data_IF_182880695415
#
_entry.id   IF_182880695415
#
_cell.length_a   1.000
_cell.length_b   1.000
_cell.length_c   1.000
_cell.angle_alpha   90.00
_cell.angle_beta   90.00
_cell.angle_gamma   90.00
#
_symmetry.space_group_name_H-M   'P 1'
#
loop_
_entity.id
_entity.type
_entity.pdbx_description
1 polymer ?
#
# COMPACT_ATOMS: atom_id res chain seq x y z
N UNK A 1 7.52 6.14 -14.42
CA UNK A 1 7.18 5.85 -12.60
C UNK A 1 8.28 5.49 -12.07
N UNK A 2 8.40 6.50 -10.87
CA UNK A 2 9.58 5.63 -10.09
C UNK A 2 9.67 4.40 -9.02
N UNK A 3 8.67 4.41 -8.57
CA UNK A 3 8.19 2.84 -8.09
C UNK A 3 8.03 1.65 -8.97
N UNK A 4 7.52 2.15 -10.40
CA UNK A 4 7.53 1.03 -10.92
C UNK A 4 8.99 0.53 -11.38
N UNK A 5 10.29 1.49 -11.69
CA UNK A 5 11.10 1.20 -12.02
C UNK A 5 12.42 0.50 -10.78
N UNK A 6 11.76 1.30 -9.65
CA UNK A 6 12.84 0.64 -8.90
C UNK A 6 12.05 0.74 -7.68
N UNK A 7 11.37 -0.56 -7.36
CA UNK A 7 10.83 -0.45 -5.95
C UNK A 7 11.40 -0.91 -4.94
N UNK A 8 10.90 -0.43 -3.66
CA UNK A 8 11.78 -0.88 -2.75
C UNK A 8 11.86 -2.44 -1.90
N UNK A 9 12.58 -2.93 -1.47
CA UNK A 9 12.62 -4.55 -1.40
C UNK A 9 11.14 -4.91 -0.90
N UNK A 10 10.99 -6.04 -0.98
CA UNK A 10 9.37 -6.05 -0.51
C UNK A 10 8.30 -5.58 -1.25
N UNK A 11 8.22 -4.60 -1.89
CA UNK A 11 7.11 -3.81 -2.36
C UNK A 11 7.04 -4.06 -3.85
N UNK A 12 5.28 -4.29 -4.00
CA UNK A 12 5.39 -4.57 -5.63
C UNK A 12 4.20 -3.70 -6.06
N UNK A 13 3.82 -2.50 -7.07
CA UNK A 13 2.87 -1.94 -7.30
C UNK A 13 2.02 -2.99 -8.27
N UNK A 14 0.91 -2.92 -8.24
CA UNK A 14 -0.16 -3.53 -9.65
C UNK A 14 -0.24 -2.40 -10.57
N UNK A 15 0.35 -2.65 -11.10
CA UNK A 15 0.54 -2.20 -12.72
C UNK A 15 -0.53 -1.95 -13.44
N UNK A 16 -1.53 -3.11 -13.57
CA UNK A 16 -2.56 -3.76 -14.42
C UNK A 16 -4.03 -2.55 -13.83
N UNK A 17 -3.68 -2.29 -12.45
CA UNK A 17 -4.61 -1.32 -11.68
C UNK A 17 -4.38 -0.29 -11.76
N UNK A 18 -2.89 0.38 -11.61
CA UNK A 18 -2.70 1.84 -12.14
C UNK A 18 -2.89 2.34 -13.61
N UNK A 19 -2.62 1.71 -14.40
CA UNK A 19 -2.99 2.08 -15.61
C UNK A 19 -4.56 2.21 -15.98
N UNK A 20 -5.37 1.13 -15.37
CA UNK A 20 -7.18 1.75 -15.11
C UNK A 20 -6.99 2.75 -14.84
N UNK A 21 -6.46 3.01 -13.15
CA UNK A 21 -6.98 4.19 -12.46
C UNK A 21 -5.96 4.85 -12.06
N UNK A 22 -5.49 6.02 -12.09
CA UNK A 22 -4.43 6.60 -11.90
C UNK A 22 -4.43 7.34 -10.41
N UNK A 23 -5.65 7.68 -10.01
CA UNK A 23 -6.20 8.06 -8.77
C UNK A 23 -5.93 7.21 -7.64
N UNK A 24 -6.13 5.97 -8.08
CA UNK A 24 -6.09 4.85 -6.62
C UNK A 24 -5.18 3.51 -7.25
N UNK A 25 -4.52 3.62 -6.42
CA UNK A 25 -3.09 2.61 -6.56
C UNK A 25 -3.31 1.52 -5.61
N UNK A 26 -3.03 0.23 -5.90
CA UNK A 26 -2.77 -0.91 -4.75
C UNK A 26 -1.46 -1.40 -4.86
N UNK A 27 -0.87 -1.42 -4.01
CA UNK A 27 0.54 -2.06 -3.04
C UNK A 27 0.77 -3.04 -2.30
N UNK A 28 1.60 -4.03 -2.63
CA UNK A 28 1.85 -5.27 -2.31
C UNK A 28 2.85 -5.21 -1.39
N UNK A 29 3.24 -5.64 -0.48
CA UNK A 29 4.14 -5.18 1.05
C UNK A 29 4.67 -6.62 1.75
N UNK A 30 5.67 -6.89 1.35
CA UNK A 30 6.08 -8.02 2.56
C UNK A 30 6.68 -7.47 3.75
N UNK A 31 6.05 -8.06 4.52
CA UNK A 31 6.70 -7.95 5.94
C UNK A 31 8.33 -8.26 6.00
N UNK A 32 9.06 -7.06 6.98
CA UNK A 32 10.47 -7.14 6.67
C UNK A 32 10.82 -8.48 7.71
N UNK A 33 11.91 -8.68 7.39
CA UNK A 33 12.79 -9.57 8.37
C UNK A 33 13.26 -9.07 9.56
N UNK A 34 13.12 -9.93 10.71
CA UNK A 34 13.40 -9.78 12.05
C UNK A 34 12.54 -9.11 12.39
N UNK A 35 10.91 -8.86 12.32
CA UNK A 35 9.66 -8.52 12.46
C UNK A 35 8.63 -9.37 12.69
N UNK A 36 7.84 -8.95 13.72
CA UNK A 36 6.71 -9.63 14.07
C UNK A 36 5.51 -10.39 12.36
N UNK A 37 6.16 -9.24 11.22
CA UNK A 37 5.23 -9.32 10.01
C UNK A 37 6.12 -10.24 8.98
N UNK A 38 7.43 -10.83 9.58
CA UNK A 38 8.02 -11.36 8.72
C UNK A 38 7.44 -12.52 8.29
N UNK A 39 7.38 -12.71 6.65
CA UNK A 39 6.79 -13.58 5.46
C UNK A 39 5.05 -13.38 5.55
N UNK A 40 4.90 -11.97 6.55
CA UNK A 40 3.71 -12.05 6.06
C UNK A 40 3.59 -10.99 4.70
N UNK A 41 2.38 -10.98 4.29
CA UNK A 41 1.78 -10.19 2.78
C UNK A 41 0.27 -9.45 3.05
N UNK A 42 0.98 -8.02 2.91
CA UNK A 42 -0.22 -6.89 3.09
C UNK A 42 -0.63 -6.30 1.91
N UNK A 43 -1.49 -5.69 2.02
CA UNK A 43 -1.90 -4.85 0.58
C UNK A 43 -1.98 -3.48 1.26
N UNK A 44 -1.58 -2.31 0.80
CA UNK A 44 -2.15 -0.82 0.80
C UNK A 44 -2.81 -0.49 -0.31
N UNK A 45 -3.79 0.29 0.12
CA UNK A 45 -4.79 1.33 -1.10
C UNK A 45 -4.27 2.30 -0.55
N UNK A 46 -3.69 3.05 -1.73
CA UNK A 46 -3.41 4.65 -2.16
C UNK A 46 -4.67 5.18 -2.86
N UNK A 47 -4.68 6.06 -2.09
CA UNK A 47 -5.90 6.76 -2.78
C UNK A 47 -5.76 8.55 -2.88
N UNK A 48 -5.76 9.33 -4.31
CA UNK A 48 -4.92 10.08 -4.15
C UNK A 48 -6.01 11.19 -4.87
N UNK A 49 -6.14 12.36 -4.09
CA UNK A 49 -6.93 12.92 -4.47
C UNK A 49 -6.89 14.30 -5.58
N UNK A 50 -7.43 14.96 -6.23
CA UNK A 50 -7.55 15.99 -6.82
C UNK A 50 -6.45 17.13 -6.79
N UNK A 51 -6.20 16.86 -5.37
CA UNK A 51 -5.07 18.66 -5.08
C UNK A 51 -3.82 17.81 -4.41
N UNK A 52 -3.86 16.07 -4.90
CA UNK A 52 -2.22 15.67 -4.74
C UNK A 52 -1.17 16.80 -5.83
N UNK A 53 -0.30 16.83 -5.85
CA UNK A 53 1.04 16.91 -4.29
C UNK A 53 0.73 17.32 -3.31
N UNK A 54 -0.59 18.35 -3.30
CA UNK A 54 -0.48 19.79 -1.97
C UNK A 54 -0.89 19.23 -0.84
N UNK A 55 -1.96 18.06 -1.15
CA UNK A 55 -2.59 17.03 -0.77
C UNK A 55 -2.15 15.85 -0.05
N UNK A 56 -1.81 15.49 0.72
CA UNK A 56 -1.31 14.19 0.92
C UNK A 56 -2.22 12.72 0.53
N UNK A 57 -1.74 11.58 0.05
CA UNK A 57 -2.56 10.26 -0.39
C UNK A 57 -3.51 10.17 0.92
N UNK A 58 -4.64 9.62 0.91
CA UNK A 58 -5.29 8.75 1.65
C UNK A 58 -4.67 7.04 1.65
N UNK A 59 -3.75 7.05 2.64
CA UNK A 59 -3.32 5.28 2.86
C UNK A 59 -4.36 3.96 3.62
N UNK A 60 -4.66 2.99 3.75
CA UNK A 60 -5.11 2.70 3.97
C UNK A 60 -4.73 1.04 3.86
N UNK A 61 -4.41 0.19 4.79
CA UNK A 61 -4.24 -1.50 4.65
C UNK A 61 -5.80 -1.96 4.05
N UNK A 62 -5.94 -2.89 3.49
CA UNK A 62 -6.81 -3.10 2.54
C UNK A 62 -6.73 -4.67 2.42
N UNK A 63 -7.60 -5.65 2.03
CA UNK A 63 -7.71 -7.11 2.49
C UNK A 63 -7.78 -8.31 3.25
N UNK A 64 -7.49 -9.20 3.09
CA UNK A 64 -8.34 -10.13 3.98
C UNK A 64 -6.85 -10.31 5.10
N UNK A 65 -5.86 -9.62 5.01
CA UNK A 65 -4.46 -9.86 5.91
C UNK A 65 -4.04 -8.10 6.19
N UNK A 66 -4.86 -7.94 7.38
CA UNK A 66 -4.33 -6.60 7.85
C UNK A 66 -3.63 -6.30 9.00
N UNK A 67 -2.35 -6.05 9.37
CA UNK A 67 -1.29 -6.10 10.34
C UNK A 67 -1.61 -5.72 11.72
N UNK A 68 -2.03 -6.65 12.94
CA UNK A 68 -2.45 -5.90 13.84
C UNK A 68 -0.98 -5.00 14.43
N UNK A 69 -1.35 -3.73 14.63
CA UNK A 69 -0.40 -2.50 15.11
C UNK A 69 -1.02 -1.77 16.08
N UNK A 70 -0.52 -0.52 16.90
CA UNK A 70 -0.85 0.66 17.35
C UNK A 70 -1.27 1.46 16.66
N UNK A 71 -0.46 2.13 15.79
CA UNK A 71 -0.87 2.74 14.31
C UNK A 71 -1.65 2.06 13.21
N UNK A 72 -2.48 0.92 13.60
CA UNK A 72 -3.33 0.34 12.00
C UNK A 72 -4.65 -0.01 13.22
N UNK A 73 -5.15 0.97 12.13
CA UNK A 73 -6.79 0.63 12.80
C UNK A 73 -7.44 0.04 11.69
N UNK A 74 -8.31 -0.96 12.01
CA UNK A 74 -9.22 -1.67 11.11
C UNK A 74 -10.64 -1.08 11.30
N UNK A 75 -10.45 0.53 10.17
CA UNK A 75 -11.93 0.95 9.69
C UNK A 75 -12.17 -0.16 9.05
N UNK A 76 -12.16 -1.26 9.07
CA UNK A 76 -12.99 -2.04 7.98
C UNK A 76 -14.25 -2.45 9.03
N UNK A 77 -14.99 -1.83 10.31
CA UNK A 77 -16.09 -2.69 10.94
C UNK A 77 -17.10 -1.39 10.70
#
# INVERSE_FOLDING_TARGET
MALIREPPPGVQVDEDLVGQNLTQWIVHMEGAKGTLYEGERFQLQFKFSSKYPFDSPEVTFIGGNIPIHPHVYNDSV
#
